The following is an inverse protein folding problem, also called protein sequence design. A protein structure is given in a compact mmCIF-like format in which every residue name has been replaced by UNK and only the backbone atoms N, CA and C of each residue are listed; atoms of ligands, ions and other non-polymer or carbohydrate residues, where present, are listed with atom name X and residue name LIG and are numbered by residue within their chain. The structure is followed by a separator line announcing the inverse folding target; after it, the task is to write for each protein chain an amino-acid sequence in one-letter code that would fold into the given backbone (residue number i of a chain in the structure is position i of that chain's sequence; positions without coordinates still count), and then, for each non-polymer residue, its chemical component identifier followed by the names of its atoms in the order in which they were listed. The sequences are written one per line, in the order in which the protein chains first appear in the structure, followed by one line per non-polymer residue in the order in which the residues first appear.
data_IF_697650988740
#
_entry.id   IF_697650988740
#
_cell.length_a   1.000
_cell.length_b   1.000
_cell.length_c   1.000
_cell.angle_alpha   90.00
_cell.angle_beta   90.00
_cell.angle_gamma   90.00
#
_symmetry.space_group_name_H-M   'P 1'
#
loop_
_entity.id
_entity.type
_entity.pdbx_description
1 polymer ?
#
# COMPACT_ATOMS: atom_id res chain seq x y z
N UNK A 1 -25.83 24.10 43.72
CA UNK A 1 -24.40 23.30 44.22
C UNK A 1 -24.40 22.33 43.92
N UNK A 2 -23.97 21.63 43.66
CA UNK A 2 -22.69 22.07 42.32
C UNK A 2 -23.07 20.87 41.12
N UNK A 3 -23.11 20.97 40.24
CA UNK A 3 -22.87 20.08 39.32
C UNK A 3 -21.33 19.65 39.07
N UNK A 4 -21.14 18.19 39.27
CA UNK A 4 -19.94 17.83 39.11
C UNK A 4 -19.45 17.19 37.52
N UNK A 5 -19.54 17.87 36.31
CA UNK A 5 -19.13 17.50 35.31
C UNK A 5 -17.48 16.62 35.14
N UNK A 6 -17.49 15.32 35.03
CA UNK A 6 -16.54 14.73 34.87
C UNK A 6 -15.96 15.03 33.10
N UNK A 7 -14.95 15.69 33.36
CA UNK A 7 -14.08 15.66 31.50
C UNK A 7 -14.15 14.59 30.60
N UNK A 8 -14.77 14.10 29.50
CA UNK A 8 -14.55 13.42 28.82
C UNK A 8 -13.24 13.21 28.43
N UNK A 9 -12.74 12.17 29.03
CA UNK A 9 -11.16 11.59 28.02
C UNK A 9 -11.62 10.60 27.27
N UNK A 10 -12.32 10.92 25.96
CA UNK A 10 -12.34 10.04 24.89
C UNK A 10 -10.87 9.90 24.75
N UNK A 11 -10.46 8.47 24.86
CA UNK A 11 -9.04 8.16 24.22
C UNK A 11 -8.88 8.85 23.07
N UNK A 12 -7.50 8.90 23.03
CA UNK A 12 -7.00 9.54 21.79
C UNK A 12 -6.47 9.23 20.81
N UNK A 13 -7.62 7.81 20.55
CA UNK A 13 -7.37 6.66 19.02
C UNK A 13 -7.38 7.10 17.81
N UNK A 14 -6.89 8.44 17.56
CA UNK A 14 -6.90 9.15 16.51
C UNK A 14 -5.54 9.03 15.77
N UNK A 15 -4.83 8.58 15.95
CA UNK A 15 -3.22 8.24 15.26
C UNK A 15 -3.34 6.98 14.61
N UNK A 16 -4.51 7.53 13.12
CA UNK A 16 -4.81 7.39 11.51
C UNK A 16 -4.03 5.57 11.45
N UNK A 17 -5.28 4.75 12.07
CA UNK A 17 -5.25 3.33 11.40
C UNK A 17 -4.92 3.62 9.92
N UNK A 18 -4.20 2.58 8.99
CA UNK A 18 -4.77 3.18 7.93
C UNK A 18 -6.31 2.85 7.44
N UNK A 19 -6.72 3.51 6.42
CA UNK A 19 -8.15 4.18 6.79
C UNK A 19 -8.77 2.61 6.34
N UNK A 20 -10.29 2.46 6.97
CA UNK A 20 -10.70 0.96 6.19
C UNK A 20 -10.64 0.31 4.65
N UNK A 21 -10.36 2.21 4.43
CA UNK A 21 -10.24 1.46 2.96
C UNK A 21 -9.10 2.59 2.51
N UNK A 22 -8.27 2.60 1.53
CA UNK A 22 -7.31 3.53 1.03
C UNK A 22 -8.40 4.86 0.19
N UNK A 23 -9.57 4.19 0.02
CA UNK A 23 -10.65 4.62 -0.64
C UNK A 23 -11.84 5.33 0.30
N UNK A 24 -11.54 5.50 1.74
CA UNK A 24 -12.24 6.50 2.80
C UNK A 24 -11.73 7.60 2.44
N UNK A 25 -12.26 8.63 2.12
CA UNK A 25 -11.92 10.23 1.74
C UNK A 25 -11.27 10.74 2.85
N UNK A 26 -9.88 10.67 2.56
CA UNK A 26 -8.39 11.85 3.77
C UNK A 26 -9.85 13.09 3.52
N UNK A 27 -9.45 13.79 4.92
CA UNK A 27 -9.80 15.23 4.78
C UNK A 27 -9.22 15.69 3.80
N UNK A 28 -10.23 16.55 2.88
CA UNK A 28 -9.72 17.08 1.65
C UNK A 28 -8.51 18.39 1.79
N UNK A 29 -8.76 18.42 3.01
CA UNK A 29 -7.87 19.97 3.68
C UNK A 29 -6.21 19.06 3.95
N UNK A 30 -6.45 17.91 4.26
CA UNK A 30 -5.42 17.21 3.63
C UNK A 30 -4.54 16.85 2.36
N UNK A 31 -5.44 16.54 1.91
CA UNK A 31 -5.12 16.49 0.52
C UNK A 31 -4.70 17.42 -0.83
N UNK A 32 -5.60 18.77 -0.13
CA UNK A 32 -4.89 20.39 -0.25
C UNK A 32 -3.66 20.52 -0.14
N UNK A 33 -3.67 20.10 1.14
CA UNK A 33 -2.15 20.53 1.85
C UNK A 33 -0.83 19.72 1.52
N UNK A 34 -1.40 18.64 0.99
CA UNK A 34 -0.54 18.09 0.67
C UNK A 34 0.13 18.28 -1.35
N UNK A 35 -1.21 18.59 -1.78
CA UNK A 35 -0.91 19.44 -2.99
C UNK A 35 -0.21 20.83 -3.68
N UNK A 36 -0.27 21.46 -2.56
CA UNK A 36 0.23 22.88 -2.47
C UNK A 36 1.73 22.83 -2.00
N UNK A 37 2.26 21.49 -1.07
CA UNK A 37 3.74 20.96 -1.28
C UNK A 37 4.04 20.56 -1.99
N UNK A 38 3.56 19.53 -2.48
CA UNK A 38 4.08 18.86 -3.81
C UNK A 38 4.30 19.80 -4.97
N UNK A 39 3.84 20.54 -5.45
CA UNK A 39 3.82 21.58 -6.55
C UNK A 39 4.75 22.64 -6.07
N UNK A 40 5.00 22.36 -4.75
CA UNK A 40 6.12 23.84 -4.43
C UNK A 40 7.96 23.59 -5.07
N UNK A 41 8.33 24.41 -6.22
CA UNK A 41 9.34 23.86 -6.52
C UNK A 41 9.58 22.99 -7.67
N UNK A 42 8.46 22.31 -7.98
CA UNK A 42 8.84 21.82 -9.03
C UNK A 42 9.05 22.41 -10.87
N UNK A 43 9.96 21.45 -11.69
CA UNK A 43 10.39 22.36 -12.56
C UNK A 43 9.47 22.07 -13.84
N UNK A 44 9.52 23.76 -14.24
CA UNK A 44 8.73 23.66 -15.34
C UNK A 44 9.09 22.87 -16.31
N UNK A 45 10.36 21.82 -16.90
CA UNK A 45 10.45 21.14 -18.22
C UNK A 45 10.96 19.99 -17.31
N UNK A 46 11.16 18.68 -17.57
CA UNK A 46 11.61 17.16 -17.64
C UNK A 46 11.69 16.96 -18.19
N UNK A 47 12.59 16.05 -19.19
CA UNK A 47 12.67 15.02 -20.01
C UNK A 47 11.79 13.59 -19.76
N UNK A 48 10.93 13.17 -20.24
CA UNK A 48 10.30 12.70 -20.15
C UNK A 48 11.17 11.29 -20.13
N UNK A 49 11.52 10.24 -19.03
CA UNK A 49 11.82 8.69 -19.34
C UNK A 49 13.17 8.34 -18.68
N UNK A 50 13.48 9.87 -17.78
CA UNK A 50 14.99 9.15 -16.74
C UNK A 50 14.20 9.91 -15.27
N UNK A 51 14.96 9.12 -14.17
CA UNK A 51 14.86 9.46 -12.38
C UNK A 51 15.88 10.80 -12.53
N UNK A 52 15.07 12.00 -13.19
CA UNK A 52 15.78 13.27 -12.74
C UNK A 52 14.85 13.62 -11.94
N UNK A 53 15.94 14.84 -11.03
CA UNK A 53 15.11 15.40 -9.81
C UNK A 53 13.72 16.46 -10.85
N UNK A 54 12.42 16.49 -9.74
CA UNK A 54 11.59 16.65 -10.94
C UNK A 54 11.59 18.15 -9.92
N UNK A 55 12.42 18.39 -8.92
CA UNK A 55 12.66 19.85 -7.92
C UNK A 55 13.83 20.31 -7.97
N UNK A 56 13.94 21.72 -8.09
CA UNK A 56 15.56 22.28 -8.10
C UNK A 56 15.64 21.46 -6.59
N UNK A 57 17.16 22.11 -6.64
CA UNK A 57 18.26 21.36 -5.75
C UNK A 57 17.81 21.85 -3.94
N UNK A 58 17.12 22.78 -4.09
CA UNK A 58 16.52 23.67 -2.71
C UNK A 58 14.98 22.82 -2.59
N UNK A 59 14.42 22.04 -3.50
CA UNK A 59 12.98 21.12 -2.80
C UNK A 59 13.09 20.03 -3.32
N UNK A 60 14.47 18.93 -4.18
CA UNK A 60 14.63 17.74 -4.18
C UNK A 60 14.56 16.78 -3.10
N UNK A 61 15.69 17.45 -2.32
CA UNK A 61 15.85 16.74 -0.96
C UNK A 61 14.78 17.27 0.14
N UNK A 62 14.74 16.76 1.37
CA UNK A 62 13.64 17.02 2.33
C UNK A 62 14.83 17.04 2.75
N UNK A 63 13.67 18.39 4.27
CA UNK A 63 14.69 18.66 5.25
C UNK A 63 14.90 17.67 6.57
N UNK A 64 14.00 17.10 6.60
CA UNK A 64 13.76 15.10 7.24
C UNK A 64 13.37 14.52 6.66
N UNK A 65 13.88 13.26 6.13
CA UNK A 65 13.62 11.82 5.83
C UNK A 65 12.63 11.33 6.57
N UNK A 66 11.85 11.48 5.34
CA UNK A 66 10.62 10.54 6.07
C UNK A 66 10.72 9.07 6.35
N UNK A 67 10.46 8.64 6.93
CA UNK A 67 10.26 7.22 7.76
C UNK A 67 8.75 6.53 7.08
N UNK A 68 9.21 5.36 6.48
CA UNK A 68 8.11 5.15 5.33
C UNK A 68 7.88 3.68 6.20
N UNK A 69 8.14 3.34 6.99
CA UNK A 69 8.42 1.98 7.83
C UNK A 69 9.39 0.82 6.91
N UNK A 70 9.10 0.49 5.36
CA UNK A 70 9.97 0.05 4.97
C UNK A 70 11.07 0.22 4.78
N UNK A 71 11.16 1.15 4.54
CA UNK A 71 12.44 2.45 3.98
C UNK A 71 12.30 3.80 4.15
N UNK A 72 13.36 4.51 4.29
CA UNK A 72 13.67 5.95 5.17
C UNK A 72 13.80 6.63 3.01
N UNK A 73 13.02 7.14 3.28
CA UNK A 73 13.04 8.38 1.73
C UNK A 73 13.20 9.73 2.21
N UNK A 74 14.34 10.53 1.46
CA UNK A 74 15.00 11.49 1.47
C UNK A 74 14.56 12.89 0.27
N UNK A 75 13.91 12.29 -0.95
CA UNK A 75 13.35 12.89 -2.66
C UNK A 75 12.18 12.84 -2.22
N UNK A 76 11.85 14.34 -2.46
CA UNK A 76 10.63 14.74 -2.96
C UNK A 76 10.27 13.80 -4.00
N UNK A 77 11.09 13.75 -4.71
CA UNK A 77 10.66 13.09 -6.20
C UNK A 77 10.01 12.09 -6.14
N UNK A 78 10.24 11.35 -5.31
CA UNK A 78 9.89 9.85 -5.30
C UNK A 78 8.25 9.51 -4.84
N UNK A 79 7.65 10.94 -3.66
CA UNK A 79 6.06 11.27 -3.55
C UNK A 79 5.23 11.63 -5.26
N UNK A 80 6.18 12.50 -5.49
CA UNK A 80 5.81 13.18 -6.65
C UNK A 80 5.90 11.77 -8.14
N UNK A 81 6.76 11.21 -8.12
CA UNK A 81 5.99 9.86 -9.05
C UNK A 81 5.17 8.96 -8.26
N UNK A 82 5.02 9.16 -7.69
CA UNK A 82 4.20 7.91 -6.65
C UNK A 82 2.36 8.73 -7.01
N UNK A 83 2.29 10.20 -6.69
CA UNK A 83 1.12 10.67 -7.07
C UNK A 83 0.76 10.94 -8.72
N UNK A 84 2.03 11.09 -9.07
CA UNK A 84 2.00 12.10 -10.81
C UNK A 84 2.42 10.86 -11.79
N UNK A 85 2.96 9.75 -11.51
CA UNK A 85 3.45 9.28 -12.52
C UNK A 85 2.50 8.60 -13.57
N UNK A 86 2.41 9.06 -15.02
CA UNK A 86 1.95 8.38 -15.85
C UNK A 86 2.84 7.01 -16.40
N UNK A 87 3.40 6.40 -15.72
CA UNK A 87 4.43 5.49 -15.95
C UNK A 87 4.31 4.78 -15.04
N UNK A 88 5.14 3.78 -14.64
CA UNK A 88 4.98 2.68 -13.75
C UNK A 88 5.40 3.09 -12.89
N UNK A 89 5.45 2.09 -11.59
CA UNK A 89 5.82 2.74 -9.92
C UNK A 89 6.78 1.58 -9.95
N UNK A 90 8.34 2.16 -9.34
CA UNK A 90 9.03 1.61 -9.16
C UNK A 90 8.83 0.35 -7.68
N UNK A 91 9.89 -0.80 -8.08
CA UNK A 91 10.13 -1.60 -6.83
C UNK A 91 9.73 -1.28 -5.49
N UNK A 92 10.58 0.29 -5.44
CA UNK A 92 10.83 0.54 -3.60
C UNK A 92 8.73 1.25 -3.77
N UNK A 93 8.78 1.60 -4.05
CA UNK A 93 7.42 2.20 -4.24
C UNK A 93 5.80 1.20 -3.89
N UNK A 94 6.17 -0.08 -4.64
CA UNK A 94 5.47 -1.25 -4.29
C UNK A 94 5.58 -2.08 -2.85
N UNK A 95 6.97 -2.36 -2.90
CA UNK A 95 7.27 -3.08 -1.38
C UNK A 95 6.79 -1.61 -0.30
N UNK A 96 6.69 -0.16 -0.19
CA UNK A 96 6.02 0.25 0.54
C UNK A 96 5.08 0.03 0.84
N UNK A 97 3.77 0.53 0.00
CA UNK A 97 2.84 0.06 -0.13
C UNK A 97 2.10 -1.77 0.26
N UNK A 98 2.64 -2.31 -0.12
CA UNK A 98 2.84 -3.53 0.53
C UNK A 98 2.82 -3.62 1.90
N UNK A 99 3.86 -2.77 2.50
CA UNK A 99 4.09 -2.90 3.67
C UNK A 99 2.69 -2.50 4.47
N UNK A 100 2.23 -1.26 3.86
CA UNK A 100 1.26 -0.99 4.94
C UNK A 100 -0.01 -1.50 4.60
N UNK A 101 -0.08 -2.19 3.70
CA UNK A 101 -1.16 -3.32 3.22
C UNK A 101 -1.25 -4.49 4.55
N UNK A 102 0.15 -4.88 4.53
CA UNK A 102 0.63 -5.95 5.68
C UNK A 102 -0.06 -5.74 7.16
N UNK A 103 0.88 -4.54 7.29
CA UNK A 103 0.36 -3.70 8.70
C UNK A 103 -1.37 -3.60 8.98
N UNK A 104 -2.04 -3.19 7.99
CA UNK A 104 -3.21 -3.27 8.05
C UNK A 104 -4.14 -4.11 8.43
N UNK A 105 -3.64 -5.50 7.67
CA UNK A 105 -3.86 -6.67 8.39
C UNK A 105 -3.55 -7.29 9.60
N UNK A 106 -2.42 -6.73 9.77
CA UNK A 106 -2.24 -7.09 11.17
C UNK A 106 -2.98 -6.27 12.22
N UNK A 107 -3.51 -4.58 12.40
CA UNK A 107 -4.20 -4.66 12.89
C UNK A 107 -5.64 -4.60 13.04
N UNK A 108 -6.27 -5.24 11.45
CA UNK A 108 -7.40 -5.60 11.31
C UNK A 108 -7.50 -6.85 11.10
N UNK A 109 -7.49 -7.88 12.24
CA UNK A 109 -8.06 -9.67 12.30
C UNK A 109 -8.84 -9.79 11.61
N UNK A 110 -9.88 -9.53 11.83
CA UNK A 110 -11.16 -9.35 11.33
C UNK A 110 -11.25 -9.36 9.74
N UNK A 111 -10.43 -8.83 8.94
CA UNK A 111 -9.65 -9.36 7.89
C UNK A 111 -9.60 -10.71 7.21
N UNK A 112 -10.35 -11.44 6.01
CA UNK A 112 -9.21 -12.36 5.87
C UNK A 112 -8.07 -12.60 5.61
N UNK A 113 -7.38 -13.27 6.35
CA UNK A 113 -5.59 -13.34 5.82
C UNK A 113 -5.51 -14.46 4.64
N UNK A 114 -6.01 -13.46 3.48
CA UNK A 114 -5.28 -14.16 2.44
C UNK A 114 -3.94 -14.02 1.82
N UNK A 115 -3.07 -15.06 1.49
CA UNK A 115 -1.85 -15.00 0.89
C UNK A 115 -2.35 -14.43 -0.46
N UNK A 116 -1.87 -12.90 -0.93
CA UNK A 116 -2.23 -12.78 -2.34
C UNK A 116 -1.20 -12.27 -3.09
N UNK A 117 -0.27 -13.12 -4.68
CA UNK A 117 0.29 -12.36 -5.36
C UNK A 117 -0.08 -11.75 -6.75
N UNK A 118 0.41 -10.89 -7.28
CA UNK A 118 -0.50 -10.47 -8.45
C UNK A 118 0.70 -11.40 -9.50
N UNK A 119 0.26 -11.29 -10.98
CA UNK A 119 1.13 -11.75 -11.55
C UNK A 119 0.87 -10.97 -13.22
N UNK A 120 1.55 -10.85 -14.00
CA UNK A 120 1.23 -10.52 -15.80
C UNK A 120 0.04 -11.11 -16.05
N UNK A 121 -0.29 -10.68 -17.61
CA UNK A 121 -1.04 -11.61 -18.46
C UNK A 121 -0.47 -12.68 -19.27
N UNK A 122 1.11 -12.22 -19.69
CA UNK A 122 2.11 -13.68 -20.20
C UNK A 122 2.69 -14.51 -19.33
N UNK A 123 2.62 -14.13 -18.28
CA UNK A 123 2.51 -14.96 -17.00
C UNK A 123 1.12 -16.04 -16.43
N UNK A 124 0.20 -15.22 -16.58
CA UNK A 124 -1.15 -15.76 -16.43
C UNK A 124 -1.35 -16.72 -17.34
N UNK A 125 -1.11 -16.68 -18.74
CA UNK A 125 -1.18 -17.64 -20.01
C UNK A 125 -0.23 -19.39 -19.55
N UNK A 126 0.92 -18.92 -19.45
CA UNK A 126 1.92 -19.68 -18.79
C UNK A 126 1.93 -20.52 -18.04
N UNK A 127 1.65 -19.53 -16.63
CA UNK A 127 1.12 -19.84 -15.55
C UNK A 127 -0.56 -20.82 -15.37
N UNK A 128 -1.35 -20.76 -16.24
CA UNK A 128 -2.42 -21.59 -16.24
C UNK A 128 -1.84 -23.17 -17.33
N UNK A 129 -1.05 -23.02 -18.12
CA UNK A 129 -0.46 -24.36 -18.34
C UNK A 129 0.43 -25.24 -17.30
N UNK A 130 0.52 -24.04 -16.02
CA UNK A 130 1.19 -24.91 -15.09
C UNK A 130 0.79 -24.36 -13.68
N UNK A 131 -0.95 -24.05 -13.60
CA UNK A 131 -0.69 -23.35 -12.08
C UNK A 131 -0.68 -25.06 -11.05
N UNK A 132 -1.35 -25.97 -11.37
CA UNK A 132 -0.93 -27.23 -10.55
C UNK A 132 1.03 -27.46 -10.42
N UNK A 133 1.59 -27.18 -11.29
CA UNK A 133 2.62 -27.69 -10.57
C UNK A 133 3.17 -26.06 -10.10
N UNK A 134 2.69 -24.82 -10.79
CA UNK A 134 3.06 -23.81 -9.32
C UNK A 134 2.49 -23.56 -8.22
N UNK A 135 1.13 -24.14 -8.17
CA UNK A 135 1.11 -24.52 -6.70
C UNK A 135 1.38 -25.33 -5.60
N UNK A 136 1.85 -26.47 -6.38
CA UNK A 136 2.62 -27.63 -5.74
C UNK A 136 4.04 -26.90 -5.09
N UNK A 137 4.66 -26.30 -6.43
CA UNK A 137 6.12 -25.92 -6.04
C UNK A 137 6.31 -25.35 -4.95
N UNK A 138 5.21 -23.97 -4.86
CA UNK A 138 4.75 -22.76 -3.72
C UNK A 138 5.18 -23.41 -2.78
N UNK A 139 3.93 -24.58 -2.63
CA UNK A 139 3.72 -25.17 -1.50
C UNK A 139 4.84 -25.90 -0.73
N UNK A 140 5.91 -26.31 -1.71
CA UNK A 140 6.85 -26.93 -1.15
C UNK A 140 8.21 -26.16 -0.53
N UNK A 141 8.21 -24.85 -1.52
CA UNK A 141 8.96 -23.95 -0.88
C UNK A 141 8.94 -23.36 -0.04
N UNK A 142 7.55 -23.14 0.44
CA UNK A 142 6.94 -22.48 1.45
C UNK A 142 7.09 -23.46 3.07
N UNK A 143 6.83 -24.39 2.47
CA UNK A 143 7.27 -25.23 3.38
C UNK A 143 8.95 -25.57 4.11
N UNK A 144 9.53 -25.64 2.76
CA UNK A 144 11.03 -25.76 3.07
C UNK A 144 11.98 -24.37 3.73
N UNK A 145 10.92 -23.56 3.51
CA UNK A 145 11.77 -21.98 3.64
C UNK A 145 10.83 -21.38 5.40
N UNK A 146 9.64 -22.38 5.71
CA UNK A 146 9.31 -22.27 7.04
C UNK A 146 8.18 -21.38 7.26
N UNK A 147 7.62 -21.07 6.31
CA UNK A 147 7.23 -19.72 5.91
C UNK A 147 5.88 -19.25 6.45
N UNK A 148 4.62 -20.48 6.66
CA UNK A 148 3.80 -20.70 7.44
C UNK A 148 3.78 -20.91 8.80
N UNK A 149 3.34 -20.05 10.04
CA UNK A 149 3.01 -20.71 11.31
C UNK A 149 2.48 -21.51 11.80
N UNK A 150 1.50 -21.97 10.89
CA UNK A 150 0.09 -22.59 11.33
C UNK A 150 0.59 -23.71 10.01
N UNK A 151 0.45 -25.07 10.16
CA UNK A 151 0.28 -25.94 9.56
C UNK A 151 -1.33 -26.52 9.33
N UNK A 152 -1.97 -26.79 8.49
CA UNK A 152 -2.84 -27.88 8.77
C UNK A 152 -2.20 -29.01 9.53
N UNK A 153 -3.06 -30.01 10.06
CA UNK A 153 -2.63 -30.95 10.91
C UNK A 153 -2.36 -32.39 10.24
N UNK A 154 -2.28 -32.23 8.85
CA UNK A 154 -1.76 -33.69 8.14
C UNK A 154 -0.42 -33.51 7.51
N UNK A 155 -0.10 -34.84 7.19
CA UNK A 155 1.46 -35.26 6.73
C UNK A 155 1.73 -33.82 6.06
N UNK A 156 3.20 -33.72 6.00
CA UNK A 156 4.01 -32.87 5.12
C UNK A 156 3.55 -33.37 3.63
N UNK A 157 2.37 -33.16 2.79
CA UNK A 157 2.25 -33.50 1.63
C UNK A 157 2.32 -32.28 0.67
N UNK A 158 2.35 -32.56 -1.06
CA UNK A 158 2.33 -31.96 -2.01
C UNK A 158 1.18 -31.66 -2.14
N UNK A 159 0.37 -30.48 -1.25
CA UNK A 159 -1.03 -30.44 -1.87
C UNK A 159 -0.88 -29.10 -2.39
N UNK A 160 -1.58 -29.24 -3.19
CA UNK A 160 -1.37 -27.86 -4.47
C UNK A 160 -2.29 -26.56 -3.66
N UNK A 161 -1.20 -25.09 -3.02
CA UNK A 161 -2.55 -24.44 -2.98
C UNK A 161 -3.73 -24.27 -3.49
N UNK A 162 -4.74 -23.78 -3.27
CA UNK A 162 -5.81 -23.65 -3.55
C UNK A 162 -5.50 -22.41 -4.66
N UNK A 163 -5.92 -22.63 -6.34
CA UNK A 163 -5.98 -21.44 -6.72
C UNK A 163 -6.94 -21.40 -7.89
N UNK A 164 -7.65 -19.99 -7.24
CA UNK A 164 -8.76 -19.57 -7.73
C UNK A 164 -8.57 -19.20 -9.29
N UNK A 165 -9.07 -19.22 -10.56
CA UNK A 165 -8.48 -18.04 -11.62
C UNK A 165 -10.10 -17.07 -11.51
N UNK A 166 -9.90 -15.79 -10.92
CA UNK A 166 -11.12 -15.01 -11.52
C UNK A 166 -10.82 -14.72 -13.31
N UNK A 167 -12.08 -14.87 -13.45
CA UNK A 167 -12.61 -13.97 -14.90
C UNK A 167 -12.98 -12.40 -15.17
N UNK A 168 -13.24 -12.22 -16.17
CA UNK A 168 -14.10 -10.69 -16.61
C UNK A 168 -13.73 -9.62 -15.45
N UNK A 169 -12.56 -10.03 -14.68
CA UNK A 169 -11.60 -8.83 -13.95
C UNK A 169 -11.92 -7.35 -14.46
N UNK A 170 -11.64 -6.20 -14.25
CA UNK A 170 -11.29 -5.07 -14.82
C UNK A 170 -9.85 -4.96 -15.30
N UNK A 171 -9.61 -5.09 -16.60
CA UNK A 171 -8.33 -5.04 -17.18
C UNK A 171 -7.98 -3.43 -17.23
N UNK A 172 -6.75 -3.25 -17.24
CA UNK A 172 -5.95 -2.49 -17.44
C UNK A 172 -6.26 -1.84 -19.30
N UNK A 173 -6.80 -0.37 -19.31
CA UNK A 173 -7.00 0.02 -20.66
C UNK A 173 -6.09 1.16 -21.51
N UNK A 174 -4.73 1.47 -20.23
CA UNK A 174 -4.13 2.14 -20.70
C UNK A 174 -2.25 1.95 -20.21
N UNK A 175 -1.38 2.20 -20.51
CA UNK A 175 0.17 1.94 -19.88
C UNK A 175 0.12 3.07 -18.83
N UNK A 176 0.82 2.10 -17.61
CA UNK A 176 1.03 3.39 -17.02
C UNK A 176 0.68 2.81 -15.15
N UNK A 177 -0.57 2.34 -15.20
CA UNK A 177 -1.37 2.05 -13.79
C UNK A 177 -1.35 0.70 -13.88
N UNK A 178 -0.75 -0.33 -14.21
CA UNK A 178 -0.46 -1.73 -13.95
C UNK A 178 -0.06 -1.70 -12.09
N UNK A 179 0.77 -1.50 -11.92
CA UNK A 179 0.92 -1.35 -10.32
C UNK A 179 -0.04 -0.77 -9.47
N UNK A 180 -0.53 0.21 -9.92
CA UNK A 180 -1.92 0.52 -9.23
C UNK A 180 -2.70 -0.27 -9.04
N UNK A 181 -3.13 -0.64 -9.95
CA UNK A 181 -4.23 -1.58 -10.32
C UNK A 181 -4.40 -3.24 -9.17
N UNK A 182 -2.26 -3.33 -9.68
CA UNK A 182 -2.01 -4.76 -8.70
C UNK A 182 -2.36 -4.51 -6.50
N UNK A 183 -2.01 -3.02 -6.68
CA UNK A 183 -2.45 -2.48 -5.40
C UNK A 183 -3.55 -2.85 -5.20
N UNK A 184 -4.22 -2.28 -5.51
CA UNK A 184 -5.93 -2.00 -5.63
C UNK A 184 -6.27 -3.59 -5.31
N UNK A 185 -6.24 -4.40 -6.31
CA UNK A 185 -6.56 -5.72 -6.18
C UNK A 185 -6.10 -6.08 -5.03
N UNK A 186 -5.21 -6.04 -4.30
CA UNK A 186 -4.14 -6.47 -3.45
C UNK A 186 -5.51 -6.47 -2.19
N UNK A 187 -5.45 -5.16 -2.10
CA UNK A 187 -6.32 -4.62 -1.03
C UNK A 187 -7.78 -5.20 -1.28
N UNK A 188 -8.65 -4.31 -2.27
CA UNK A 188 -10.43 -5.46 -2.50
C UNK A 188 -9.91 -6.66 -2.11
N UNK A 189 -8.92 -7.44 -2.46
CA UNK A 189 -9.24 -9.03 -2.00
C UNK A 189 -8.81 -9.23 -0.30
N UNK A 190 -8.33 -8.72 0.24
CA UNK A 190 -7.87 -8.64 1.55
C UNK A 190 -8.80 -8.19 2.21
N UNK A 191 -9.98 -7.04 1.79
CA UNK A 191 -11.25 -6.73 2.53
C UNK A 191 -12.06 -7.22 2.04
N UNK A 192 -12.07 -7.94 1.45
CA UNK A 192 -13.20 -8.94 0.81
C UNK A 192 -14.46 -8.12 -0.01
N UNK A 193 -13.51 -7.06 -0.98
CA UNK A 193 -14.30 -6.13 -1.59
C UNK A 193 -14.24 -6.56 -3.26
N UNK A 194 -15.73 -6.37 -3.90
CA UNK A 194 -15.79 -6.43 -5.41
C UNK A 194 -15.12 -5.81 -5.74
N UNK A 195 -13.72 -6.41 -6.62
CA UNK A 195 -12.59 -5.48 -7.58
C UNK A 195 -13.35 -5.19 -8.86
N UNK A 196 -15.07 -5.70 -8.60
CA UNK A 196 -15.68 -4.97 -10.47
C UNK A 196 -15.63 -3.05 -10.41
N UNK A 197 -16.60 -2.95 -8.93
CA UNK A 197 -16.89 -1.98 -8.68
C UNK A 197 -14.91 -0.89 -7.95
N UNK A 198 -14.17 -1.28 -7.50
CA UNK A 198 -13.10 -0.95 -6.59
C UNK A 198 -12.03 -0.35 -7.80
N UNK A 199 -11.96 -1.53 -8.74
CA UNK A 199 -10.41 -1.27 -9.60
C UNK A 199 -11.01 -1.14 -11.22
N UNK A 200 -11.40 0.17 -10.96
CA UNK A 200 -11.37 0.66 -12.61
C UNK A 200 -10.86 1.95 -12.63
N UNK A 201 -10.28 1.63 -13.76
CA UNK A 201 -9.70 2.85 -14.34
C UNK A 201 -10.00 4.71 -13.68
N UNK A 202 -11.12 5.07 -13.83
CA UNK A 202 -11.63 6.24 -13.67
C UNK A 202 -11.28 6.60 -12.12
N UNK A 203 -10.57 5.68 -11.31
CA UNK A 203 -10.59 5.70 -9.68
C UNK A 203 -9.26 5.96 -9.53
N UNK A 204 -8.16 5.32 -10.53
CA UNK A 204 -6.41 5.18 -10.35
C UNK A 204 -6.20 6.56 -9.76
N UNK A 205 -6.00 7.79 -10.53
CA UNK A 205 -5.78 8.59 -10.13
C UNK A 205 -5.86 9.23 -8.69
N UNK A 206 -7.39 8.59 -8.07
CA UNK A 206 -8.01 8.95 -7.20
C UNK A 206 -7.36 8.60 -5.87
N UNK A 207 -6.87 6.96 -6.84
CA UNK A 207 -6.34 5.96 -5.07
C UNK A 207 -4.66 6.41 -5.09
N UNK A 208 -4.20 6.76 -6.09
CA UNK A 208 -2.33 7.71 -6.05
C UNK A 208 -2.72 8.90 -5.19
N UNK A 209 -3.53 9.68 -5.37
CA UNK A 209 -3.58 10.87 -4.78
C UNK A 209 -3.94 10.92 -3.33
N UNK A 210 -5.07 9.62 -2.76
CA UNK A 210 -5.07 9.39 -1.41
C UNK A 210 -3.97 8.57 -0.78
N UNK A 211 -3.58 7.45 -1.66
CA UNK A 211 -2.33 6.43 -1.19
C UNK A 211 -0.95 7.47 -0.70
N UNK A 212 -0.78 8.60 -1.65
CA UNK A 212 0.60 9.31 -1.60
C UNK A 212 0.27 10.58 -0.45
N UNK A 213 -1.11 10.68 -0.68
CA UNK A 213 -1.40 11.68 0.77
C UNK A 213 -1.33 11.29 2.35
N UNK A 214 -1.52 9.90 1.93
CA UNK A 214 -1.06 8.93 3.26
C UNK A 214 -0.12 8.58 3.68
N UNK A 215 0.75 8.58 2.82
CA UNK A 215 2.06 8.01 3.38
C UNK A 215 3.23 8.97 3.41
N UNK A 216 2.78 10.24 2.89
CA UNK A 216 3.70 11.71 3.39
C UNK A 216 2.89 12.05 4.88
N UNK A 217 1.77 11.91 5.04
CA UNK A 217 0.61 12.42 6.42
C UNK A 217 1.41 11.52 7.67
N UNK A 218 1.48 10.03 7.15
CA UNK A 218 2.43 9.38 7.89
C UNK A 218 3.80 9.85 8.76
N UNK A 219 4.61 10.05 7.59
CA UNK A 219 6.00 10.17 7.43
C UNK A 219 5.61 11.52 8.56
N UNK A 220 4.59 12.38 8.07
CA UNK A 220 5.20 13.83 9.06
C UNK A 220 4.54 13.44 10.41
N UNK A 221 3.63 13.00 10.87
CA UNK A 221 3.15 12.88 12.23
C UNK A 221 4.40 11.60 13.27
N UNK A 222 5.32 10.86 12.45
CA UNK A 222 6.18 10.24 12.58
C UNK A 222 7.68 11.30 13.22
N UNK A 223 8.02 12.40 11.79
CA UNK A 223 8.50 12.50 12.38
C UNK A 223 8.38 14.07 13.14
N UNK A 224 7.12 14.58 13.95
CA UNK A 224 6.82 14.85 15.07
C UNK A 224 6.80 14.66 16.00
N UNK A 225 6.62 13.12 16.39
CA UNK A 225 6.37 12.14 17.24
C UNK A 225 7.85 11.14 17.58
N UNK A 226 8.82 12.25 16.95
CA UNK A 226 10.07 11.79 16.97
C UNK A 226 10.85 9.99 16.70
N UNK A 227 10.08 9.53 15.87
CA UNK A 227 10.12 8.49 15.33
C UNK A 227 9.68 7.15 16.09
N UNK A 228 8.90 6.86 16.91
CA UNK A 228 8.25 5.85 17.48
C UNK A 228 7.78 4.81 16.07
N UNK A 229 8.38 3.66 16.70
CA UNK A 229 8.75 2.62 16.13
C UNK A 229 6.91 2.18 15.36
N UNK A 230 6.93 1.74 14.43
CA UNK A 230 5.53 1.25 14.07
C UNK A 230 5.25 -0.07 14.81
N UNK A 231 5.72 -0.65 15.63
CA UNK A 231 5.59 -1.37 16.33
C UNK A 231 5.47 -1.24 17.58
N UNK A 232 4.76 -0.16 17.88
CA UNK A 232 5.04 0.63 19.47
C UNK A 232 2.91 0.07 20.10
N UNK A 233 3.00 -1.31 20.20
CA UNK A 233 2.43 -2.10 21.04
C UNK A 233 2.67 -1.75 22.35
N UNK A 234 2.86 -0.90 23.12
CA UNK A 234 2.67 -0.76 24.46
C UNK A 234 1.33 -0.84 24.44
N UNK A 235 0.10 -2.19 24.29
CA UNK A 235 -0.43 -2.92 25.08
C UNK A 235 -0.56 -3.41 26.29
N UNK A 236 -0.33 -2.82 27.48
CA UNK A 236 -0.48 -3.18 28.45
C UNK A 236 -1.83 -4.26 28.67
N UNK A 237 -0.79 -5.71 28.86
CA UNK A 237 -1.79 -6.54 29.30
C UNK A 237 -3.40 -6.48 31.09
#
# INVERSE_FOLDING_TARGET
MTEVGSPSHAPSKLIYAIPPSLADESPKEKLEEFWEWINKGVLKRTPLGKRHPRYNAKYETLDKPHDLGFMVEDKKSWFYELATSPVWLWDEHIDVDFYYLRNKIKQFPELEQRNVTTVDTFFSAKVREGVECMSKFISLLADRLSFFEFKPREPPGIYPIPVTIMKYIPQLVNGGDCEMFTIKYAECLIEERDVRYWVIHGRMQIFRDWLTCYLWCHAKCKIEQTYKSDDDEDMDF
#
